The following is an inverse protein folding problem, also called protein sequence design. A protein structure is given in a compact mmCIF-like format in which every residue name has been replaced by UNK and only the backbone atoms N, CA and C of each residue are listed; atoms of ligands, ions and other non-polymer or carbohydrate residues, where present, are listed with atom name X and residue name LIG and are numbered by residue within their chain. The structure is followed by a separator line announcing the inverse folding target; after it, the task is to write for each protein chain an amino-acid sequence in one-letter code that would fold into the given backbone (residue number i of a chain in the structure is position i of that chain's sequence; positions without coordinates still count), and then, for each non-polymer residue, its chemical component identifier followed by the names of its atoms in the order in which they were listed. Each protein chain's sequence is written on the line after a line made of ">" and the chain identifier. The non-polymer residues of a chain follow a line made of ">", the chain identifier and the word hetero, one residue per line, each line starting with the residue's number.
data_IF_024790583750
#
_entry.id   IF_024790583750
#
_cell.length_a   1.000
_cell.length_b   1.000
_cell.length_c   1.000
_cell.angle_alpha   90.00
_cell.angle_beta   90.00
_cell.angle_gamma   90.00
#
_symmetry.space_group_name_H-M   'P 1'
#
loop_
_entity.id
_entity.type
_entity.pdbx_description
1 polymer ?
#
# COMPACT_ATOMS: atom_id res chain seq x y z
N UNK A 1 -49.65 17.63 3.51
CA UNK A 1 -48.59 16.86 1.94
C UNK A 1 -47.11 17.81 2.80
N UNK A 2 -46.14 16.89 3.19
CA UNK A 2 -45.19 17.17 4.03
C UNK A 2 -44.06 17.11 3.09
N UNK A 3 -42.87 18.19 3.26
CA UNK A 3 -41.52 18.53 2.13
C UNK A 3 -41.01 18.07 3.22
N UNK A 4 -40.18 17.30 4.09
CA UNK A 4 -38.53 17.22 4.67
C UNK A 4 -37.87 17.69 3.99
N UNK A 5 -36.34 18.43 4.00
CA UNK A 5 -35.65 18.54 3.51
C UNK A 5 -34.93 17.69 2.95
N UNK A 6 -34.13 16.89 1.66
CA UNK A 6 -32.89 16.58 1.53
C UNK A 6 -31.96 16.73 1.73
N UNK A 7 -31.90 16.08 3.19
CA UNK A 7 -30.11 16.39 3.79
C UNK A 7 -29.36 15.38 2.72
N UNK A 8 -28.86 15.96 1.38
CA UNK A 8 -27.65 15.66 0.78
C UNK A 8 -26.37 14.77 1.75
N UNK A 9 -26.53 14.01 2.72
CA UNK A 9 -25.26 13.54 3.12
C UNK A 9 -24.09 13.81 2.74
N UNK A 10 -23.49 14.52 3.00
CA UNK A 10 -22.31 14.68 1.93
C UNK A 10 -20.94 13.96 3.16
N UNK A 11 -20.53 12.75 2.47
CA UNK A 11 -19.65 11.44 3.56
C UNK A 11 -18.89 12.76 4.07
N UNK A 12 -18.78 12.59 5.80
CA UNK A 12 -18.06 13.14 6.87
C UNK A 12 -17.08 12.86 6.65
N UNK A 13 -15.88 13.24 7.19
CA UNK A 13 -14.37 12.78 7.19
C UNK A 13 -13.84 11.77 8.12
N UNK A 14 -14.87 10.51 7.99
CA UNK A 14 -14.70 9.36 8.61
C UNK A 14 -15.04 8.51 7.26
N UNK A 15 -15.82 8.59 6.24
CA UNK A 15 -16.13 7.61 5.42
C UNK A 15 -15.16 6.57 4.13
N UNK A 16 -13.94 6.71 4.84
CA UNK A 16 -12.73 6.75 3.90
C UNK A 16 -12.32 4.91 3.88
N UNK A 17 -11.91 4.40 3.31
CA UNK A 17 -10.85 2.97 4.29
C UNK A 17 -9.65 3.36 3.88
N UNK A 18 -9.00 2.37 5.19
CA UNK A 18 -7.38 3.02 5.70
C UNK A 18 -6.66 2.57 4.41
N UNK A 19 -6.59 1.82 3.64
CA UNK A 19 -5.83 0.88 2.49
C UNK A 19 -6.65 0.79 1.37
N UNK A 20 -6.34 1.44 -0.33
CA UNK A 20 -6.53 0.74 -1.47
C UNK A 20 -5.73 -0.25 -2.30
N UNK A 21 -5.71 -1.09 -2.35
CA UNK A 21 -5.11 -2.32 -3.01
C UNK A 21 -4.79 -1.86 -4.83
N UNK A 22 -4.07 -1.93 -5.08
CA UNK A 22 -3.81 -1.25 -6.94
C UNK A 22 -3.01 -2.66 -7.35
N UNK A 23 -3.69 -3.40 -8.09
CA UNK A 23 -3.14 -4.61 -8.76
C UNK A 23 -3.71 -4.60 -10.30
N UNK A 24 -2.51 -5.49 -10.80
CA UNK A 24 -3.20 -6.29 -12.13
C UNK A 24 -4.19 -7.47 -11.99
N UNK A 25 -4.62 -7.96 -13.15
CA UNK A 25 -5.54 -9.22 -12.97
C UNK A 25 -4.46 -10.41 -12.75
N UNK A 26 -3.19 -10.42 -13.03
CA UNK A 26 -2.32 -11.29 -13.22
C UNK A 26 -2.09 -11.26 -12.08
N UNK A 27 -1.90 -10.36 -10.91
CA UNK A 27 -1.95 -10.23 -8.71
C UNK A 27 -2.97 -10.37 -8.37
N UNK A 28 -4.19 -11.03 -8.83
CA UNK A 28 -5.20 -10.83 -8.24
C UNK A 28 -5.48 -11.86 -7.15
N UNK A 29 -4.21 -13.12 -6.60
CA UNK A 29 -4.23 -13.88 -5.61
C UNK A 29 -3.53 -12.94 -4.43
N UNK A 30 -2.77 -12.52 -5.09
CA UNK A 30 -1.96 -11.45 -3.93
C UNK A 30 -2.18 -10.26 -3.60
N UNK A 31 -3.75 -9.56 -4.11
CA UNK A 31 -3.78 -8.66 -4.09
C UNK A 31 -5.11 -9.19 -3.04
N UNK A 32 -6.17 -10.04 -2.87
CA UNK A 32 -7.05 -10.88 -2.35
C UNK A 32 -6.12 -11.03 -0.80
N UNK A 33 -5.04 -11.84 -1.16
CA UNK A 33 -4.39 -11.96 0.19
C UNK A 33 -3.79 -10.96 1.20
N UNK A 34 -3.28 -9.95 0.80
CA UNK A 34 -3.13 -9.06 1.21
C UNK A 34 -4.15 -8.49 1.52
N UNK A 35 -5.00 -8.12 1.33
CA UNK A 35 -6.13 -7.25 2.01
C UNK A 35 -6.98 -8.29 2.92
N UNK A 36 -7.09 -9.34 2.79
CA UNK A 36 -7.49 -10.54 3.92
C UNK A 36 -6.37 -10.10 5.17
N UNK A 37 -5.06 -9.72 5.33
CA UNK A 37 -4.17 -10.04 5.87
C UNK A 37 -4.40 -8.62 6.88
N UNK A 38 -4.71 -7.48 6.19
CA UNK A 38 -5.04 -6.11 7.05
C UNK A 38 -6.28 -6.30 7.25
N UNK A 39 -7.15 -7.07 7.02
CA UNK A 39 -8.84 -6.64 7.54
C UNK A 39 -8.84 -7.67 9.23
N UNK A 40 -7.97 -8.81 8.98
CA UNK A 40 -7.43 -9.42 9.77
C UNK A 40 -6.96 -8.43 11.06
N UNK A 41 -6.13 -8.20 11.23
CA UNK A 41 -5.53 -6.67 11.25
C UNK A 41 -6.44 -5.57 11.67
N UNK A 42 -7.91 -5.50 11.38
CA UNK A 42 -8.79 -4.66 11.66
C UNK A 42 -8.48 -3.23 10.46
N UNK A 43 -8.21 -3.40 9.88
CA UNK A 43 -8.21 -1.96 8.67
C UNK A 43 -9.08 -2.61 7.84
N UNK A 44 -9.82 -1.06 7.58
CA UNK A 44 -10.85 -1.11 6.12
C UNK A 44 -9.76 -0.52 4.57
N UNK A 45 -10.30 -2.26 4.21
CA UNK A 45 -9.71 -1.91 3.07
C UNK A 45 -10.68 -2.22 1.61
N UNK A 46 -9.97 -1.64 0.76
CA UNK A 46 -10.84 -1.29 -0.82
C UNK A 46 -9.89 -2.28 -1.64
N UNK A 47 -10.89 -3.01 -2.42
CA UNK A 47 -10.54 -4.43 -3.34
C UNK A 47 -10.79 -4.07 -4.58
N UNK A 48 -10.82 -4.27 -5.97
CA UNK A 48 -11.89 -4.26 -6.64
C UNK A 48 -12.36 -5.75 -7.05
N UNK A 49 -12.14 -6.91 -6.32
CA UNK A 49 -12.11 -8.30 -6.72
C UNK A 49 -13.81 -8.57 -5.79
N UNK A 50 -13.76 -7.47 -4.68
CA UNK A 50 -15.60 -7.79 -4.15
C UNK A 50 -16.48 -6.71 -4.10
N UNK A 51 -16.53 -6.25 -5.09
CA UNK A 51 -17.26 -4.89 -5.24
C UNK A 51 -17.62 -5.08 -6.89
N UNK A 52 -17.48 -5.70 -8.10
CA UNK A 52 -17.96 -5.56 -9.46
C UNK A 52 -18.62 -6.98 -10.28
N UNK A 53 -19.49 -6.19 -10.89
CA UNK A 53 -20.61 -6.61 -11.89
C UNK A 53 -20.11 -5.99 -12.71
N UNK A 54 -20.60 -7.02 -14.14
CA UNK A 54 -19.95 -6.26 -15.47
C UNK A 54 -20.30 -4.97 -16.15
N UNK A 55 -19.49 -4.08 -16.67
CA UNK A 55 -19.73 -2.67 -17.20
C UNK A 55 -18.61 -1.84 -16.86
N UNK A 56 -17.67 -2.29 -15.80
CA UNK A 56 -17.27 -1.09 -14.63
C UNK A 56 -15.76 -0.26 -15.52
N UNK A 57 -15.81 0.86 -14.86
CA UNK A 57 -14.85 2.03 -15.76
C UNK A 57 -13.96 1.73 -14.13
N UNK A 58 -12.73 1.19 -14.52
CA UNK A 58 -11.26 1.04 -13.93
C UNK A 58 -11.02 2.48 -13.68
N UNK A 59 -11.25 3.01 -14.61
CA UNK A 59 -10.49 4.54 -14.27
C UNK A 59 -11.09 5.69 -12.91
N UNK A 60 -12.82 5.11 -13.03
CA UNK A 60 -13.86 5.51 -11.64
C UNK A 60 -13.40 5.12 -10.53
N UNK A 61 -12.67 4.00 -10.65
CA UNK A 61 -12.59 3.07 -9.50
C UNK A 61 -11.38 3.27 -8.81
N UNK A 62 -9.86 3.47 -9.54
CA UNK A 62 -8.69 4.03 -9.01
C UNK A 62 -9.20 5.53 -8.59
N UNK A 63 -10.01 6.83 -9.08
CA UNK A 63 -9.94 7.82 -8.95
C UNK A 63 -10.55 8.24 -7.33
N UNK A 64 -11.34 6.70 -7.01
CA UNK A 64 -12.00 6.39 -5.87
C UNK A 64 -11.46 6.12 -5.00
N UNK A 65 -10.65 5.11 -5.16
CA UNK A 65 -9.62 4.53 -4.30
C UNK A 65 -8.83 5.32 -4.04
N UNK A 66 -7.81 6.34 -4.74
CA UNK A 66 -6.85 7.48 -4.60
C UNK A 66 -7.66 8.55 -3.85
N UNK A 67 -9.04 9.04 -4.05
CA UNK A 67 -9.66 10.13 -3.70
C UNK A 67 -10.00 9.95 -1.81
N UNK A 68 -10.36 8.67 -1.59
CA UNK A 68 -11.02 8.12 -0.46
C UNK A 68 -10.41 7.22 0.65
N UNK A 69 -9.38 6.78 -0.08
CA UNK A 69 -8.48 6.27 0.87
C UNK A 69 -7.56 6.62 0.92
N UNK A 70 -7.24 6.67 2.87
CA UNK A 70 -5.71 7.02 3.08
C UNK A 70 -4.53 7.12 2.74
N UNK A 71 -4.62 5.89 2.18
CA UNK A 71 -3.34 5.05 1.62
C UNK A 71 -3.27 4.74 0.29
N UNK A 72 -2.96 4.01 -0.81
CA UNK A 72 -2.40 2.87 -1.60
C UNK A 72 -1.30 2.30 -1.78
N UNK A 73 -1.85 1.07 -1.60
CA UNK A 73 -0.68 -0.13 -1.49
C UNK A 73 -0.80 -0.57 -3.32
N UNK A 74 0.25 -0.48 -4.11
CA UNK A 74 0.65 -0.66 -5.44
C UNK A 74 1.51 -2.09 -5.16
N UNK A 75 1.02 -2.96 -5.67
CA UNK A 75 1.16 -4.61 -5.86
C UNK A 75 2.27 -4.72 -6.89
N UNK A 76 3.33 -4.77 -6.61
CA UNK A 76 4.38 -4.69 -8.08
C UNK A 76 4.69 -6.45 -8.60
N UNK A 77 4.45 -5.90 -9.89
CA UNK A 77 5.06 -7.65 -10.66
C UNK A 77 5.68 -6.90 -11.53
N UNK A 78 6.22 -7.88 -12.51
CA UNK A 78 6.42 -7.27 -13.91
C UNK A 78 5.11 -6.90 -14.57
N UNK A 79 3.95 -7.67 -14.58
CA UNK A 79 2.83 -7.61 -14.68
C UNK A 79 2.12 -6.14 -14.97
N UNK A 80 2.55 -5.39 -13.15
CA UNK A 80 1.88 -4.23 -12.71
C UNK A 80 2.84 -3.07 -13.86
N UNK A 81 4.14 -3.23 -13.54
CA UNK A 81 5.29 -2.55 -14.20
C UNK A 81 5.12 -2.59 -15.52
N UNK A 82 4.40 -3.48 -16.30
CA UNK A 82 4.39 -3.28 -18.07
C UNK A 82 3.19 -2.97 -18.45
N UNK A 83 2.03 -2.74 -17.75
CA UNK A 83 0.75 -1.80 -18.05
C UNK A 83 0.74 -0.79 -17.82
N UNK A 84 0.08 -0.01 -18.82
CA UNK A 84 -0.22 1.58 -19.12
C UNK A 84 -0.49 2.46 -17.85
N UNK A 85 -1.08 1.64 -17.03
CA UNK A 85 -2.12 1.70 -16.02
C UNK A 85 -1.38 2.16 -14.91
N UNK A 86 -0.40 1.04 -14.65
CA UNK A 86 0.59 1.57 -13.60
C UNK A 86 1.52 2.24 -13.22
N UNK A 87 1.81 2.45 -14.48
CA UNK A 87 2.91 4.04 -14.85
C UNK A 87 2.09 4.93 -14.79
N UNK A 88 1.01 6.02 -14.84
CA UNK A 88 0.35 7.06 -14.97
C UNK A 88 -0.18 7.01 -13.83
N UNK A 89 -0.30 6.11 -12.25
CA UNK A 89 -1.07 6.38 -11.52
C UNK A 89 -0.40 5.98 -10.10
N UNK A 90 0.42 5.62 -10.54
CA UNK A 90 1.42 5.64 -9.00
C UNK A 90 2.60 7.06 -9.01
N UNK A 91 2.50 7.47 -10.46
CA UNK A 91 2.67 8.91 -10.74
C UNK A 91 2.25 9.95 -9.92
N UNK A 92 0.29 9.52 -10.24
CA UNK A 92 -0.12 10.76 -9.54
C UNK A 92 -0.42 10.56 -8.16
N UNK A 93 -0.42 9.46 -7.58
CA UNK A 93 -0.10 9.52 -6.11
C UNK A 93 1.39 10.18 -5.38
N UNK A 94 2.11 9.28 -6.27
CA UNK A 94 3.69 10.44 -5.58
C UNK A 94 3.33 11.91 -5.90
N UNK A 95 3.00 12.17 -7.19
CA UNK A 95 2.76 13.76 -7.01
C UNK A 95 1.75 14.34 -6.06
N UNK A 96 0.86 13.69 -5.25
CA UNK A 96 0.05 13.86 -4.05
C UNK A 96 1.00 14.12 -2.82
N UNK A 97 1.95 13.41 -2.75
CA UNK A 97 3.23 13.09 -1.91
C UNK A 97 4.58 13.07 -1.79
N UNK A 98 4.95 14.07 -2.99
CA UNK A 98 6.38 14.08 -3.88
C UNK A 98 8.01 13.52 -2.79
N UNK A 99 7.24 14.13 -1.25
CA UNK A 99 8.28 14.08 -0.59
C UNK A 99 8.24 12.60 0.22
N UNK A 100 7.48 11.97 0.30
CA UNK A 100 6.99 11.04 0.70
C UNK A 100 6.72 11.02 2.59
N UNK A 101 6.71 11.82 2.98
CA UNK A 101 6.53 12.38 4.19
C UNK A 101 5.35 11.83 4.98
N UNK A 102 4.21 11.78 4.01
CA UNK A 102 2.63 11.32 4.26
C UNK A 102 2.27 9.94 4.02
N UNK A 103 3.64 9.06 3.28
CA UNK A 103 3.67 7.76 3.12
C UNK A 103 2.51 7.08 2.88
N UNK A 104 1.78 8.34 1.20
CA UNK A 104 0.45 7.62 0.64
C UNK A 104 0.41 6.77 0.11
N UNK A 105 1.92 6.03 -0.17
CA UNK A 105 1.80 4.86 -1.17
C UNK A 105 2.92 4.03 -0.23
N UNK A 106 2.31 2.83 -0.39
CA UNK A 106 3.25 1.97 0.18
C UNK A 106 3.27 0.68 -0.57
N UNK A 107 4.77 0.87 -1.01
CA UNK A 107 4.82 -0.60 -2.23
C UNK A 107 4.76 -1.58 -2.02
N UNK A 108 4.48 -2.62 -2.64
CA UNK A 108 4.66 -3.61 -2.01
C UNK A 108 5.28 -5.00 -3.37
N UNK A 109 6.05 -5.68 -3.33
CA UNK A 109 6.32 -6.27 -4.49
C UNK A 109 6.51 -7.63 -3.66
N UNK A 110 5.56 -8.58 -4.95
CA UNK A 110 5.17 -9.60 -5.30
C UNK A 110 5.82 -10.46 -6.06
N UNK A 111 6.62 -9.80 -6.81
CA UNK A 111 7.72 -10.45 -7.81
C UNK A 111 9.01 -9.88 -7.76
N UNK A 112 10.13 -10.25 -7.99
CA UNK A 112 11.34 -9.71 -8.41
C UNK A 112 11.35 -8.56 -9.17
N UNK A 113 10.79 -7.46 -9.49
CA UNK A 113 10.60 -6.62 -10.25
C UNK A 113 11.73 -5.62 -10.09
N UNK A 114 12.65 -4.85 -10.90
CA UNK A 114 13.30 -3.60 -10.08
C UNK A 114 11.97 -2.65 -10.07
N UNK A 115 12.29 -1.78 -9.09
CA UNK A 115 11.02 -0.77 -8.64
C UNK A 115 11.52 0.79 -10.16
N UNK A 116 10.49 0.79 -10.44
CA UNK A 116 10.74 1.82 -11.44
C UNK A 116 10.97 3.32 -10.68
N UNK A 117 12.32 3.91 -11.29
CA UNK A 117 13.08 4.98 -11.03
C UNK A 117 12.20 6.36 -10.06
N UNK A 118 10.68 6.43 -10.29
CA UNK A 118 10.58 7.25 -9.61
C UNK A 118 9.78 6.49 -8.32
N UNK A 119 9.84 5.15 -8.42
CA UNK A 119 9.05 5.00 -6.75
C UNK A 119 10.72 4.41 -5.96
N UNK A 120 12.17 4.32 -6.95
CA UNK A 120 13.09 3.93 -6.20
C UNK A 120 13.74 5.11 -4.93
N UNK A 121 13.04 6.26 -4.60
CA UNK A 121 12.96 7.05 -3.72
C UNK A 121 11.95 6.60 -2.83
N UNK A 122 11.17 5.55 -3.11
CA UNK A 122 9.73 4.97 -2.43
C UNK A 122 10.82 3.57 -1.85
N UNK A 123 10.96 3.50 -0.83
CA UNK A 123 10.82 1.90 0.07
C UNK A 123 10.40 1.02 -0.45
N UNK A 124 10.30 0.14 -0.56
CA UNK A 124 9.27 -1.23 -1.38
C UNK A 124 9.75 -2.10 0.27
N UNK A 125 8.64 -3.04 0.58
CA UNK A 125 8.91 -4.28 1.41
C UNK A 125 8.24 -5.28 0.10
N UNK A 126 9.09 -6.47 0.04
CA UNK A 126 9.30 -7.59 -0.85
C UNK A 126 8.40 -8.65 0.01
N UNK A 127 8.08 -9.10 -0.56
CA UNK A 127 6.78 -10.12 0.01
C UNK A 127 7.36 -12.04 -0.88
N UNK A 128 7.76 -11.66 -1.97
CA UNK A 128 8.14 -12.95 -2.68
C UNK A 128 9.30 -13.72 -2.00
N UNK A 129 9.37 -15.01 -2.11
CA UNK A 129 10.19 -15.86 -1.75
C UNK A 129 10.57 -16.03 -0.58
N UNK A 130 9.42 -15.66 0.18
CA UNK A 130 8.79 -16.07 1.74
C UNK A 130 8.08 -16.98 1.86
N UNK A 131 7.64 -17.61 3.24
CA UNK A 131 6.90 -18.42 3.63
C UNK A 131 5.83 -17.36 3.74
N UNK A 132 4.65 -17.90 4.15
CA UNK A 132 3.12 -16.89 4.07
C UNK A 132 3.58 -16.16 5.34
N UNK A 133 3.81 -16.63 6.57
CA UNK A 133 3.75 -16.24 7.97
C UNK A 133 4.63 -15.23 8.21
N UNK A 134 5.48 -15.30 7.04
CA UNK A 134 6.60 -14.44 6.89
C UNK A 134 6.54 -13.29 6.14
N UNK A 135 5.48 -13.64 5.49
CA UNK A 135 5.22 -12.77 3.91
C UNK A 135 3.90 -11.52 5.25
N UNK A 136 3.14 -11.91 5.94
CA UNK A 136 1.90 -11.83 6.81
C UNK A 136 2.76 -10.97 7.66
N UNK A 137 3.93 -11.14 8.68
CA UNK A 137 4.50 -10.79 9.19
C UNK A 137 4.87 -9.00 9.06
N UNK A 138 5.97 -9.02 7.73
CA UNK A 138 6.68 -7.94 6.77
C UNK A 138 5.81 -7.23 6.43
N UNK A 139 4.76 -7.79 5.77
CA UNK A 139 3.32 -6.81 4.99
C UNK A 139 2.61 -5.81 6.26
N UNK A 140 2.44 -6.61 7.72
CA UNK A 140 1.47 -5.58 8.70
C UNK A 140 3.19 -4.64 9.39
N UNK A 141 3.95 -5.25 9.73
CA UNK A 141 5.18 -4.25 10.05
C UNK A 141 5.21 -3.09 8.90
N UNK A 142 5.36 -3.33 7.73
CA UNK A 142 5.24 -2.24 6.39
C UNK A 142 4.19 -1.47 6.87
N UNK A 143 3.19 -1.72 7.21
CA UNK A 143 1.23 -1.24 7.03
C UNK A 143 1.87 0.09 8.38
N UNK A 144 2.22 -0.87 10.07
CA UNK A 144 2.83 -0.07 11.24
C UNK A 144 3.70 1.14 10.79
N UNK A 145 4.68 1.20 10.12
CA UNK A 145 5.64 2.06 9.98
C UNK A 145 5.04 2.76 9.27
N UNK A 146 4.36 2.71 8.20
CA UNK A 146 3.58 3.28 7.53
C UNK A 146 2.48 4.39 8.09
N UNK A 147 1.70 3.87 9.21
CA UNK A 147 1.10 4.67 9.60
C UNK A 147 1.59 5.79 10.90
N UNK A 148 2.82 5.64 11.22
CA UNK A 148 3.61 6.15 11.96
C UNK A 148 3.47 5.97 13.57
N UNK A 149 2.83 4.40 13.80
CA UNK A 149 3.22 3.60 14.60
C UNK A 149 4.35 3.40 15.22
N UNK A 150 5.62 4.09 15.86
CA UNK A 150 6.97 4.15 16.21
C UNK A 150 7.21 2.48 16.13
N UNK A 151 8.43 2.14 15.11
CA UNK A 151 9.13 1.07 14.66
C UNK A 151 9.80 0.72 15.41
N UNK A 152 9.98 1.04 16.90
CA UNK A 152 10.93 1.06 17.79
C UNK A 152 10.69 -0.42 18.65
N UNK A 153 12.25 -1.08 18.36
CA UNK A 153 12.16 -2.84 18.73
C UNK A 153 11.50 -2.98 20.19
N UNK A 154 11.13 -3.76 20.61
CA UNK A 154 10.16 -4.53 22.06
C UNK A 154 11.67 -4.27 22.89
N UNK A 155 12.42 -4.86 22.39
CA UNK A 155 13.93 -5.18 23.06
C UNK A 155 14.89 -3.79 22.25
N UNK A 156 15.90 -3.55 23.45
CA UNK A 156 17.11 -3.10 22.96
C UNK A 156 18.07 -3.45 22.37
N UNK A 157 18.11 -2.84 21.10
CA UNK A 157 18.87 -2.99 19.91
C UNK A 157 20.37 -4.01 20.99
N UNK A 158 21.45 -4.53 20.73
CA UNK A 158 22.53 -4.95 20.56
C UNK A 158 23.63 -3.64 20.56
N UNK A 159 24.56 -3.68 21.60
CA UNK A 159 25.15 -1.99 21.83
C UNK A 159 26.18 -2.69 20.47
N UNK A 160 26.61 -1.68 19.82
CA UNK A 160 27.69 -1.74 18.93
C UNK A 160 29.00 -2.25 19.13
N UNK A 161 30.21 -2.86 18.40
CA UNK A 161 31.29 -3.24 19.06
C UNK A 161 32.16 -1.82 18.92
N UNK A 162 32.79 -1.71 19.81
CA UNK A 162 33.97 -0.33 19.05
C UNK A 162 34.78 -1.08 18.13
N UNK A 163 34.82 -0.11 17.08
CA UNK A 163 35.12 -0.55 15.72
C UNK A 163 37.01 -0.86 16.23
N UNK A 164 37.58 -1.78 15.99
CA UNK A 164 38.75 -1.75 16.10
C UNK A 164 39.69 -1.16 15.15
N UNK A 165 40.14 -0.28 16.09
CA UNK A 165 41.55 0.28 15.30
C UNK A 165 42.25 -1.11 14.61
N UNK A 166 42.38 -0.93 13.18
CA UNK A 166 43.14 -1.87 12.27
C UNK A 166 44.86 -1.24 12.30
N UNK A 167 45.25 -2.67 13.21
CA UNK A 167 46.75 -1.86 13.10
C UNK A 167 47.34 -1.74 11.90
N UNK A 168 48.46 -0.86 11.67
CA UNK A 168 49.07 -0.99 10.73
C UNK A 168 50.03 -1.68 10.74
N UNK A 169 50.02 -2.27 9.54
CA UNK A 169 51.26 -3.70 9.41
C UNK A 169 52.81 -2.86 9.48
#
# INVERSE_FOLDING_TARGET
>A
MGGAPVVSEQPSAGDGWDFFVSYTGVDRQWAEWIAWCLEDAHYSVYIQEWDFVPGSNWMNMMTRGIQHARRTIPVLSHAYLGSVWGRAEWQAALRRDPEGFKRQVIPLRVEDCPPPELLATVVSVDLFDLPEDEAARRLLAAVDAALGRRTKPTAKPVFPPARAAGTPG
#
